data_IF_416166152898
#
_entry.id   IF_416166152898
#
_cell.length_a   1.000
_cell.length_b   1.000
_cell.length_c   1.000
_cell.angle_alpha   90.00
_cell.angle_beta   90.00
_cell.angle_gamma   90.00
#
_symmetry.space_group_name_H-M   'P 1'
#
loop_
_entity.id
_entity.type
_entity.pdbx_description
1 polymer ?
#
# COMPACT_ATOMS: atom_id res chain seq x y z
N UNK A 1 19.39 -11.70 12.43
CA UNK A 1 18.42 -12.78 12.54
C UNK A 1 17.68 -13.14 11.41
N UNK A 2 16.83 -12.17 10.87
CA UNK A 2 15.74 -12.78 9.87
C UNK A 2 16.33 -12.49 8.75
N UNK A 3 17.60 -11.56 8.32
CA UNK A 3 17.97 -11.71 6.97
C UNK A 3 19.01 -12.83 6.91
N UNK A 4 19.70 -13.86 7.61
CA UNK A 4 19.87 -14.83 7.78
C UNK A 4 18.83 -15.90 7.33
N UNK A 5 17.82 -16.23 7.86
CA UNK A 5 16.63 -16.93 7.43
C UNK A 5 16.42 -16.92 6.22
N UNK A 6 16.31 -15.42 5.23
CA UNK A 6 15.81 -15.90 4.16
C UNK A 6 16.65 -16.18 3.30
N UNK A 7 17.97 -15.61 3.26
CA UNK A 7 19.11 -15.79 2.26
C UNK A 7 19.19 -17.17 2.35
N UNK A 8 19.06 -17.83 3.51
CA UNK A 8 19.43 -19.72 3.56
C UNK A 8 20.75 -19.62 2.97
N UNK A 9 21.29 -19.42 3.30
CA UNK A 9 23.02 -19.22 2.24
C UNK A 9 23.49 -19.23 1.10
N UNK A 10 22.34 -18.91 0.33
CA UNK A 10 22.78 -17.95 -1.31
C UNK A 10 23.25 -17.10 -1.23
N UNK A 11 24.60 -17.15 -2.85
CA UNK A 11 25.09 -15.36 -2.33
C UNK A 11 24.74 -14.60 -3.45
N UNK A 12 23.43 -15.68 -4.56
CA UNK A 12 22.63 -14.50 -5.53
C UNK A 12 21.50 -13.67 -5.28
N UNK A 13 21.37 -12.57 -5.47
CA UNK A 13 20.56 -11.69 -4.75
C UNK A 13 19.77 -11.18 -6.28
N UNK A 14 18.74 -12.02 -6.34
CA UNK A 14 17.73 -11.38 -7.30
C UNK A 14 16.77 -10.78 -7.00
N UNK A 15 16.29 -9.78 -8.44
CA UNK A 15 14.82 -8.81 -8.20
C UNK A 15 14.91 -7.55 -7.43
N UNK A 16 16.51 -7.27 -7.05
CA UNK A 16 16.68 -6.10 -6.65
C UNK A 16 17.01 -4.28 -7.37
N UNK A 17 15.58 -4.93 -8.12
CA UNK A 17 15.43 -3.99 -8.79
C UNK A 17 13.67 -2.87 -8.44
N UNK A 18 14.05 -1.51 -9.32
CA UNK A 18 12.58 -1.04 -8.48
C UNK A 18 12.46 0.24 -9.76
N UNK A 19 11.02 0.17 -10.27
CA UNK A 19 10.80 1.27 -11.17
C UNK A 19 11.85 2.47 -11.28
N UNK A 20 11.71 2.82 -12.94
CA UNK A 20 12.10 4.25 -12.64
C UNK A 20 11.72 4.84 -13.15
N UNK A 21 11.11 6.04 -12.42
CA UNK A 21 10.71 6.94 -12.18
C UNK A 21 10.61 8.65 -13.03
N UNK A 22 10.23 9.02 -13.51
CA UNK A 22 9.99 10.36 -14.34
C UNK A 22 10.93 11.74 -13.36
N UNK A 23 11.60 11.74 -14.30
CA UNK A 23 12.86 12.96 -13.83
C UNK A 23 12.06 14.20 -12.80
N UNK A 24 11.12 14.66 -12.86
CA UNK A 24 10.34 15.15 -11.77
C UNK A 24 10.26 14.18 -10.44
N UNK A 25 9.64 13.16 -10.77
CA UNK A 25 9.04 12.52 -9.54
C UNK A 25 10.64 11.72 -8.59
N UNK A 26 11.82 12.04 -9.28
CA UNK A 26 13.32 11.41 -8.89
C UNK A 26 13.46 12.78 -8.49
N UNK A 27 13.25 14.38 -8.99
CA UNK A 27 13.83 15.26 -8.01
C UNK A 27 12.99 15.42 -6.88
N UNK A 28 11.38 15.28 -6.56
CA UNK A 28 10.93 15.05 -5.44
C UNK A 28 11.37 14.34 -4.89
N UNK A 29 11.85 12.91 -4.91
CA UNK A 29 12.62 11.75 -4.19
C UNK A 29 13.57 12.37 -3.54
N UNK A 30 14.79 12.86 -4.48
CA UNK A 30 15.87 13.36 -3.68
C UNK A 30 15.79 14.42 -2.91
N UNK A 31 15.07 15.81 -2.94
CA UNK A 31 14.40 16.28 -1.97
C UNK A 31 13.49 16.16 -0.44
N UNK A 32 13.59 14.88 -0.62
CA UNK A 32 12.38 14.44 0.86
C UNK A 32 13.85 14.39 1.61
N UNK A 33 13.63 14.95 2.64
CA UNK A 33 14.88 15.06 3.88
C UNK A 33 15.39 13.17 4.39
N UNK A 34 16.13 13.09 5.23
CA UNK A 34 16.30 11.73 5.32
C UNK A 34 15.86 11.32 6.85
N UNK A 35 15.14 12.53 7.62
CA UNK A 35 14.80 12.39 9.02
C UNK A 35 13.60 11.39 9.06
N UNK A 36 13.50 10.70 9.65
CA UNK A 36 12.54 9.62 10.30
C UNK A 36 11.19 10.84 10.24
N UNK A 37 10.08 10.16 9.45
CA UNK A 37 8.78 11.15 9.03
C UNK A 37 8.75 11.84 8.18
N UNK A 38 9.61 12.10 7.25
CA UNK A 38 9.75 12.82 6.29
C UNK A 38 9.07 12.23 5.20
N UNK A 39 8.18 13.33 4.73
CA UNK A 39 7.30 12.89 3.63
C UNK A 39 7.19 14.68 2.77
N UNK A 40 6.24 14.54 1.80
CA UNK A 40 5.78 15.24 0.94
C UNK A 40 6.03 17.18 1.44
N UNK A 41 5.59 17.16 2.35
CA UNK A 41 4.83 18.42 3.55
C UNK A 41 6.88 19.54 3.49
N UNK A 42 7.60 18.10 3.30
CA UNK A 42 9.15 18.54 3.70
C UNK A 42 9.93 19.37 2.42
N UNK A 43 9.21 18.95 0.86
CA UNK A 43 10.05 19.89 -0.32
C UNK A 43 10.23 21.52 -0.21
N UNK A 44 11.33 21.54 -0.67
CA UNK A 44 11.22 23.08 -1.00
C UNK A 44 10.46 23.30 -1.82
N UNK A 45 9.79 24.66 -2.07
CA UNK A 45 9.44 25.42 -2.69
C UNK A 45 10.86 26.28 -3.57
N UNK A 46 11.20 25.56 -4.70
CA UNK A 46 11.76 25.98 -5.28
C UNK A 46 12.16 25.50 -6.96
N UNK A 47 13.17 25.95 -7.60
CA UNK A 47 13.49 25.52 -8.90
C UNK A 47 14.42 24.96 -8.81
N UNK A 48 14.90 23.42 -9.41
CA UNK A 48 15.49 22.65 -9.70
C UNK A 48 15.36 22.24 -11.13
N UNK A 49 16.86 21.93 -11.24
CA UNK A 49 17.03 21.59 -12.99
C UNK A 49 16.85 20.10 -13.17
N UNK A 50 15.84 19.35 -13.52
CA UNK A 50 16.04 18.04 -14.09
C UNK A 50 16.76 17.12 -14.77
N UNK A 51 16.67 15.79 -14.06
CA UNK A 51 17.69 14.90 -14.46
C UNK A 51 18.11 14.64 -16.19
N UNK A 52 16.74 15.10 -16.95
CA UNK A 52 16.99 15.07 -17.69
C UNK A 52 17.74 16.46 -18.76
N UNK A 53 18.27 17.02 -17.67
CA UNK A 53 19.51 18.54 -17.92
C UNK A 53 19.03 19.18 -18.78
N UNK A 54 17.24 19.46 -19.05
CA UNK A 54 16.79 20.15 -20.21
C UNK A 54 15.81 21.10 -19.49
N UNK A 55 15.11 20.75 -18.34
CA UNK A 55 13.60 21.55 -17.74
C UNK A 55 13.88 21.73 -16.51
N UNK A 56 13.77 23.08 -16.13
CA UNK A 56 13.65 23.64 -14.69
C UNK A 56 12.35 23.65 -14.09
N UNK A 57 12.21 23.40 -12.87
CA UNK A 57 11.06 23.12 -12.06
C UNK A 57 10.45 24.61 -11.82
N UNK A 58 9.25 24.67 -11.78
CA UNK A 58 8.74 26.24 -11.33
C UNK A 58 8.33 26.11 -10.08
N UNK A 59 8.37 27.20 -8.74
CA UNK A 59 7.99 27.39 -7.90
C UNK A 59 6.55 26.98 -7.94
N UNK A 60 5.75 26.76 -6.73
CA UNK A 60 4.28 26.51 -6.42
C UNK A 60 4.23 27.82 -5.96
N UNK A 61 2.99 28.56 -7.01
CA UNK A 61 2.53 29.60 -6.21
C UNK A 61 1.37 29.50 -5.50
N UNK A 62 1.35 30.17 -4.07
CA UNK A 62 -0.25 30.53 -3.15
C UNK A 62 -0.09 31.66 -3.44
N UNK A 63 -1.78 31.74 -4.27
CA UNK A 63 -2.17 32.95 -4.49
C UNK A 63 -3.06 33.42 -3.91
N UNK A 64 -4.11 32.41 -3.07
CA UNK A 64 -5.07 32.86 -2.57
C UNK A 64 -5.08 32.53 -1.13
N UNK A 65 -6.15 33.06 -0.14
CA UNK A 65 -6.03 32.92 1.00
C UNK A 65 -6.36 31.45 1.35
N UNK A 66 -6.27 30.77 2.50
CA UNK A 66 -6.78 29.49 3.14
C UNK A 66 -7.40 29.80 4.29
N UNK A 67 -8.83 29.68 3.77
CA UNK A 67 -9.54 30.44 5.34
C UNK A 67 -8.90 29.61 6.57
N UNK A 68 -8.70 27.67 6.79
CA UNK A 68 -8.57 27.21 7.52
C UNK A 68 -7.09 27.30 7.75
N UNK A 69 -6.59 27.46 7.17
CA UNK A 69 -4.93 27.48 7.40
C UNK A 69 -4.31 28.91 7.92
N UNK A 70 -5.42 29.94 7.87
CA UNK A 70 -4.55 31.21 7.62
C UNK A 70 -3.11 31.12 6.74
N UNK A 71 -2.61 32.41 7.15
CA UNK A 71 -1.30 32.83 6.84
C UNK A 71 -0.07 32.10 6.83
N UNK A 72 1.07 32.30 6.72
CA UNK A 72 2.57 31.98 7.24
C UNK A 72 3.00 32.77 7.96
N UNK A 73 3.70 32.41 8.71
CA UNK A 73 4.53 33.44 9.48
C UNK A 73 5.00 34.23 9.42
N UNK A 74 5.27 34.84 7.89
CA UNK A 74 5.88 35.56 7.13
C UNK A 74 4.77 36.25 6.17
N UNK A 75 3.48 36.31 6.75
CA UNK A 75 2.27 36.99 5.81
C UNK A 75 1.58 36.19 4.39
N UNK A 76 2.75 34.98 3.79
CA UNK A 76 2.33 34.52 2.75
C UNK A 76 1.33 33.50 2.53
N UNK A 77 0.53 33.85 1.31
CA UNK A 77 -0.61 33.05 1.12
C UNK A 77 -0.30 31.58 1.24
N UNK A 78 -0.83 30.48 1.59
CA UNK A 78 -1.10 29.42 2.08
C UNK A 78 -2.13 28.58 0.58
N UNK A 79 -3.11 29.11 0.13
CA UNK A 79 -3.88 28.65 -0.51
C UNK A 79 -3.77 28.42 -2.24
N UNK A 80 -3.86 27.30 -2.81
CA UNK A 80 -3.77 27.04 -4.29
C UNK A 80 -4.72 27.40 -5.05
N UNK A 81 -5.92 27.47 -4.51
CA UNK A 81 -7.34 27.61 -5.42
C UNK A 81 -8.36 28.30 -5.03
N UNK A 82 -9.31 28.64 -6.11
CA UNK A 82 -10.40 29.68 -4.87
C UNK A 82 -11.13 28.70 -4.36
N UNK A 83 -10.86 27.51 -4.35
CA UNK A 83 -11.76 26.28 -3.24
C UNK A 83 -11.19 26.34 -1.90
N UNK A 84 -10.01 27.29 -1.48
CA UNK A 84 -8.95 27.25 0.10
C UNK A 84 -10.17 28.55 0.59
N UNK A 85 -10.80 29.66 -0.12
CA UNK A 85 -11.93 31.00 0.05
C UNK A 85 -13.54 30.06 0.33
N UNK A 86 -13.63 28.69 0.13
CA UNK A 86 -14.99 28.03 0.24
C UNK A 86 -15.76 28.33 -1.27
N UNK A 87 -14.58 28.48 -2.61
CA UNK A 87 -15.61 29.35 -3.67
C UNK A 87 -15.64 27.97 -4.40
N UNK A 88 -16.06 27.87 -5.83
CA UNK A 88 -15.56 26.47 -7.03
C UNK A 88 -14.01 26.66 -7.52
N UNK A 89 -13.84 25.89 -7.45
CA UNK A 89 -12.39 25.35 -8.02
C UNK A 89 -12.44 25.98 -10.04
N UNK A 90 -11.35 26.62 -10.15
CA UNK A 90 -11.21 27.05 -11.49
C UNK A 90 -9.79 26.49 -12.42
N UNK A 91 -10.14 25.87 -13.04
CA UNK A 91 -9.18 24.94 -13.91
C UNK A 91 -7.76 25.83 -14.61
N UNK A 92 -7.79 26.95 -14.23
CA UNK A 92 -6.81 27.83 -14.53
C UNK A 92 -5.94 27.68 -13.04
N UNK A 93 -6.49 27.58 -12.10
CA UNK A 93 -5.56 27.35 -11.12
C UNK A 93 -4.59 26.36 -10.68
N UNK A 94 -4.26 25.36 -11.60
CA UNK A 94 -4.14 24.10 -11.65
C UNK A 94 -2.15 24.64 -12.24
N UNK A 95 -1.63 24.16 -11.60
CA UNK A 95 -0.16 24.49 -11.51
C UNK A 95 0.86 23.30 -11.79
N UNK A 96 1.00 23.15 -13.18
CA UNK A 96 2.60 21.85 -13.35
C UNK A 96 3.64 21.93 -12.93
N UNK A 97 4.22 20.73 -13.45
CA UNK A 97 5.94 20.63 -13.29
C UNK A 97 6.48 21.47 -12.30
N UNK A 98 5.50 21.51 -10.98
CA UNK A 98 6.62 22.17 -9.82
C UNK A 98 6.92 21.03 -8.56
N UNK A 99 8.03 21.69 -8.37
CA UNK A 99 8.66 20.68 -7.13
C UNK A 99 7.34 20.04 -5.65
N UNK A 100 7.07 21.00 -5.37
CA UNK A 100 4.81 20.77 -4.74
C UNK A 100 4.40 20.49 -5.19
N UNK A 101 3.89 19.01 -5.53
CA UNK A 101 3.05 18.81 -6.08
C UNK A 101 1.42 19.41 -6.25
N UNK A 102 0.94 20.49 -6.65
CA UNK A 102 -0.02 21.17 -6.02
C UNK A 102 -1.15 20.47 -6.04
N UNK A 103 -1.55 19.44 -6.42
CA UNK A 103 -2.63 18.81 -6.20
C UNK A 103 -2.93 18.32 -4.83
N UNK A 104 -1.61 18.70 -3.74
CA UNK A 104 -1.58 18.05 -2.49
C UNK A 104 -1.99 19.14 -1.34
N UNK A 105 -1.36 20.19 -1.52
CA UNK A 105 -1.95 21.30 -1.12
C UNK A 105 -3.33 21.87 -1.42
N UNK A 106 -4.00 21.58 -2.76
CA UNK A 106 -4.98 22.10 -2.92
C UNK A 106 -6.22 20.92 -2.23
N UNK A 107 -5.90 19.71 -2.17
CA UNK A 107 -6.91 18.81 -1.54
C UNK A 107 -6.49 18.16 -0.38
N UNK A 108 -5.54 18.67 0.53
CA UNK A 108 -4.79 18.22 1.52
C UNK A 108 -5.61 18.57 3.02
N UNK A 109 -6.81 19.61 3.03
CA UNK A 109 -7.36 20.17 4.30
C UNK A 109 -8.28 18.81 4.18
N UNK A 110 -8.52 18.14 3.35
CA UNK A 110 -9.47 16.73 2.62
C UNK A 110 -8.86 15.52 3.17
N UNK A 111 -7.97 15.60 2.95
CA UNK A 111 -7.19 14.24 3.57
C UNK A 111 -6.28 14.31 4.24
N UNK A 112 -6.52 14.28 5.64
CA UNK A 112 -5.42 14.48 6.41
C UNK A 112 -4.10 15.29 6.13
N UNK A 113 -3.85 15.96 5.62
CA UNK A 113 -2.45 16.52 4.67
C UNK A 113 -1.72 15.79 4.03
N UNK A 114 -2.59 14.93 3.28
CA UNK A 114 -1.85 13.61 2.77
C UNK A 114 -0.79 12.95 3.48
N UNK A 115 -0.86 13.05 4.60
CA UNK A 115 0.27 12.61 5.37
C UNK A 115 0.75 11.32 5.34
N UNK A 116 2.44 11.47 4.78
CA UNK A 116 2.97 10.08 4.08
C UNK A 116 2.74 9.61 2.88
N UNK A 117 2.12 10.78 1.86
CA UNK A 117 2.64 10.87 0.49
C UNK A 117 4.38 11.16 -0.02
N UNK A 118 4.98 10.40 -0.74
CA UNK A 118 6.60 10.88 -0.76
C UNK A 118 7.49 10.24 0.53
N UNK A 119 6.13 9.63 1.46
CA UNK A 119 7.00 9.31 2.41
C UNK A 119 8.78 8.26 2.48
N UNK A 120 9.53 8.34 3.20
CA UNK A 120 10.49 7.65 3.61
C UNK A 120 9.92 6.29 4.70
N UNK A 121 10.75 5.40 4.32
CA UNK A 121 10.20 4.06 5.27
C UNK A 121 11.36 4.54 6.33
N UNK A 122 11.03 4.40 7.55
CA UNK A 122 11.87 4.23 8.56
C UNK A 122 12.56 3.09 9.47
N UNK A 123 14.09 2.88 9.22
CA UNK A 123 14.43 1.63 10.07
C UNK A 123 14.15 1.09 10.94
N UNK A 124 13.10 2.39 11.74
CA UNK A 124 13.00 1.36 12.59
C UNK A 124 11.77 0.94 13.29
N UNK A 125 10.63 1.21 11.48
CA UNK A 125 9.26 1.11 11.71
C UNK A 125 9.04 0.21 10.22
N UNK A 126 7.75 0.06 10.20
CA UNK A 126 7.55 -1.26 9.55
C UNK A 126 7.24 -0.41 8.12
N UNK A 127 6.51 -1.41 7.34
CA UNK A 127 6.07 -1.49 5.73
C UNK A 127 4.44 -1.42 6.34
N UNK A 128 3.79 0.01 5.79
CA UNK A 128 2.23 0.03 6.39
C UNK A 128 1.23 -1.03 6.05
N UNK A 129 1.16 -1.37 4.30
CA UNK A 129 0.96 -2.64 3.33
C UNK A 129 1.91 -3.05 2.59
N UNK A 130 1.79 -4.51 2.10
CA UNK A 130 3.07 -4.38 1.33
C UNK A 130 2.14 -3.96 0.02
N UNK A 131 2.37 -3.19 -0.77
CA UNK A 131 2.02 -2.43 -1.92
C UNK A 131 2.22 -3.18 -3.14
N UNK A 132 1.36 -3.63 -3.94
CA UNK A 132 1.09 -4.19 -5.40
C UNK A 132 1.81 -3.12 -6.67
N UNK A 133 1.44 -1.72 -6.48
CA UNK A 133 2.63 -0.90 -7.28
C UNK A 133 3.32 0.33 -6.12
N UNK A 134 4.75 0.17 -5.91
CA UNK A 134 5.00 1.32 -5.05
C UNK A 134 5.36 2.80 -5.98
N UNK A 135 3.79 3.49 -5.83
CA UNK A 135 3.58 4.60 -6.40
C UNK A 135 3.71 5.78 -5.12
N UNK A 136 4.78 6.64 -5.16
CA UNK A 136 4.86 8.13 -3.93
C UNK A 136 3.39 8.61 -3.55
N UNK A 137 2.42 8.74 -4.51
CA UNK A 137 1.42 9.55 -4.49
C UNK A 137 -0.06 8.42 -4.05
N UNK A 138 0.22 7.44 -4.44
CA UNK A 138 -0.77 6.52 -4.16
C UNK A 138 -0.71 5.93 -2.71
N UNK A 139 -1.97 5.55 -2.49
CA UNK A 139 -2.64 5.39 -1.19
C UNK A 139 -1.63 5.08 0.14
N UNK A 140 -0.98 4.14 -0.17
CA UNK A 140 0.03 3.75 0.72
C UNK A 140 1.32 4.61 0.80
N UNK A 141 1.27 5.89 0.20
CA UNK A 141 2.52 6.86 -0.46
C UNK A 141 3.80 6.91 0.32
N UNK A 142 4.35 5.95 1.25
CA UNK A 142 5.29 5.78 2.28
C UNK A 142 5.80 4.70 1.26
N UNK A 143 6.49 4.71 0.26
CA UNK A 143 7.21 4.05 -0.10
C UNK A 143 8.43 3.95 -1.06
N UNK A 144 9.02 4.71 -0.67
CA UNK A 144 10.39 5.53 -0.59
C UNK A 144 11.55 4.94 0.53
N UNK A 145 12.64 4.52 -0.30
CA UNK A 145 13.89 3.45 0.64
C UNK A 145 14.10 4.75 2.31
N UNK A 146 14.64 4.29 2.85
CA UNK A 146 15.06 5.09 3.99
C UNK A 146 16.04 6.39 3.91
N UNK A 147 16.78 5.91 3.20
CA UNK A 147 17.95 6.63 2.47
C UNK A 147 17.93 6.91 1.51
N UNK A 148 18.32 6.08 0.22
CA UNK A 148 18.56 5.95 -1.12
C UNK A 148 16.71 6.81 -1.77
N UNK A 149 17.32 7.99 -2.92
CA UNK A 149 16.55 8.60 -3.45
C UNK A 149 15.76 7.61 -4.75
N UNK A 150 15.00 6.41 -3.81
CA UNK A 150 14.20 5.92 -4.88
C UNK A 150 13.22 4.87 -4.39
N UNK A 151 12.17 4.68 -4.92
CA UNK A 151 10.99 3.66 -4.36
C UNK A 151 11.49 2.29 -3.88
N UNK A 152 11.08 1.80 -3.27
CA UNK A 152 11.33 0.14 -2.93
C UNK A 152 11.21 -0.87 -3.76
N UNK A 153 12.32 -1.65 -3.94
CA UNK A 153 12.64 -2.76 -5.08
C UNK A 153 12.02 -3.76 -5.03
N UNK A 154 11.71 -4.49 -5.80
CA UNK A 154 10.53 -5.98 -5.79
C UNK A 154 10.77 -7.05 -4.49
N UNK A 155 12.68 -7.12 -4.64
CA UNK A 155 13.16 -7.56 -3.33
C UNK A 155 12.89 -7.19 -2.12
N UNK A 156 12.55 -6.07 -2.31
CA UNK A 156 12.29 -5.16 -0.32
C UNK A 156 10.98 -5.43 -0.15
N UNK A 157 10.11 -5.39 -0.85
CA UNK A 157 8.72 -5.93 -0.66
C UNK A 157 8.71 -7.33 -0.46
N UNK A 158 9.47 -8.78 -1.50
CA UNK A 158 9.65 -9.41 -1.63
C UNK A 158 9.63 -9.83 0.23
N UNK A 159 10.78 -8.94 0.50
CA UNK A 159 11.65 -9.43 2.42
C UNK A 159 10.48 -9.30 3.28
N UNK A 160 9.34 -7.85 2.99
CA UNK A 160 8.35 -7.23 3.63
C UNK A 160 7.06 -8.75 3.98
N UNK A 161 7.08 -9.33 2.68
CA UNK A 161 6.10 -10.15 2.74
C UNK A 161 6.68 -11.49 3.91
N UNK A 162 7.68 -11.38 4.18
CA UNK A 162 8.62 -12.61 4.58
C UNK A 162 9.32 -14.14 3.34
N UNK A 163 9.53 -13.51 1.84
CA UNK A 163 9.40 -14.56 0.93
C UNK A 163 11.10 -15.11 1.39
N UNK A 164 11.50 -16.41 0.90
CA UNK A 164 13.13 -16.72 1.03
C UNK A 164 13.35 -15.49 -0.43
N UNK A 165 14.78 -15.40 -0.35
CA UNK A 165 15.68 -14.99 -1.39
C UNK A 165 15.83 -15.83 -2.71
N UNK A 166 15.34 -17.10 -2.59
CA UNK A 166 15.29 -18.14 -3.24
C UNK A 166 14.11 -18.33 -4.35
N UNK A 167 13.31 -17.59 -3.94
CA UNK A 167 11.62 -17.51 -3.99
C UNK A 167 12.09 -17.04 -5.79
N UNK A 168 11.46 -17.03 -6.85
CA UNK A 168 11.33 -16.64 -7.75
C UNK A 168 10.27 -16.51 -8.41
N UNK A 169 10.37 -14.58 -8.73
CA UNK A 169 9.35 -14.36 -9.52
C UNK A 169 9.16 -14.05 -11.11
N UNK A 170 8.07 -14.02 -11.68
CA UNK A 170 8.27 -14.08 -12.95
C UNK A 170 7.61 -12.56 -13.95
N UNK A 171 7.76 -12.20 -14.92
CA UNK A 171 7.61 -11.15 -15.72
C UNK A 171 7.84 -9.93 -15.43
N UNK A 172 7.11 -8.90 -15.76
CA UNK A 172 7.54 -7.73 -15.97
C UNK A 172 8.09 -6.88 -14.36
N UNK A 173 8.65 -5.78 -14.14
CA UNK A 173 8.82 -5.36 -12.73
C UNK A 173 7.73 -5.20 -11.88
N UNK A 174 7.17 -4.72 -12.61
CA UNK A 174 5.35 -4.31 -11.84
C UNK A 174 4.37 -5.42 -11.63
N UNK A 175 4.63 -6.89 -12.96
CA UNK A 175 4.00 -8.00 -12.73
C UNK A 175 4.85 -9.08 -11.57
N UNK A 176 5.65 -8.23 -11.00
CA UNK A 176 6.42 -8.90 -9.76
C UNK A 176 5.97 -8.13 -8.97
N UNK A 177 5.92 -7.02 -8.82
CA UNK A 177 5.37 -6.23 -7.31
C UNK A 177 3.84 -6.51 -7.36
N UNK A 178 3.03 -6.80 -8.39
CA UNK A 178 1.93 -7.37 -8.25
C UNK A 178 2.19 -8.90 -7.39
N UNK A 179 2.59 -10.00 -8.35
CA UNK A 179 2.62 -11.02 -7.57
C UNK A 179 3.21 -11.17 -6.18
N UNK A 180 4.28 -10.09 -5.41
CA UNK A 180 4.44 -10.14 -3.92
C UNK A 180 3.80 -9.48 -3.14
N UNK A 181 2.83 -8.36 -3.62
CA UNK A 181 1.64 -7.45 -3.20
C UNK A 181 0.33 -8.60 -2.69
N UNK A 182 -0.07 -9.41 -3.86
CA UNK A 182 -1.22 -9.49 -3.86
C UNK A 182 -1.47 -11.27 -2.77
N UNK A 183 0.39 -11.74 -2.60
CA UNK A 183 0.65 -12.75 -1.93
C UNK A 183 0.23 -12.92 -0.54
N UNK A 184 0.02 -14.14 0.48
CA UNK A 184 0.13 -13.86 1.53
C UNK A 184 1.06 -14.25 2.05
N UNK A 185 1.75 -13.64 2.54
CA UNK A 185 2.91 -13.78 3.94
C UNK A 185 3.41 -15.11 4.29
N UNK A 186 4.14 -15.77 3.07
CA UNK A 186 4.81 -16.87 3.65
C UNK A 186 4.51 -17.49 5.29
N UNK A 187 5.56 -16.76 6.24
CA UNK A 187 4.80 -17.01 7.82
C UNK A 187 3.75 -17.18 8.08
N UNK A 188 2.77 -16.11 7.75
CA UNK A 188 1.65 -16.35 8.47
C UNK A 188 1.04 -17.53 8.05
N UNK A 189 0.92 -18.08 6.71
CA UNK A 189 0.53 -19.29 5.67
C UNK A 189 0.76 -20.79 6.64
N UNK A 190 2.50 -20.52 6.79
CA UNK A 190 3.26 -21.40 7.80
C UNK A 190 2.56 -21.59 9.53
N UNK A 191 2.13 -20.50 9.77
CA UNK A 191 1.35 -20.50 11.21
C UNK A 191 0.31 -21.09 11.09
N UNK A 192 -0.59 -21.06 10.09
CA UNK A 192 -2.30 -21.63 9.88
C UNK A 192 -2.36 -22.81 9.79
N UNK A 193 -1.24 -22.98 8.37
CA UNK A 193 -0.53 -24.70 8.32
C UNK A 193 -0.54 -25.53 9.60
N UNK A 194 0.26 -24.89 10.28
CA UNK A 194 1.03 -25.76 12.04
C UNK A 194 -0.94 -26.12 12.37
N UNK A 195 -1.45 -25.23 12.66
CA UNK A 195 -2.87 -25.88 13.47
C UNK A 195 -3.93 -26.74 12.81
N UNK A 196 -3.28 -26.52 11.24
CA UNK A 196 -4.19 -27.29 10.34
C UNK A 196 -4.13 -28.95 10.79
N UNK A 197 -2.52 -29.16 10.77
CA UNK A 197 -1.92 -30.45 10.76
C UNK A 197 -1.99 -30.84 12.51
N UNK A 198 -2.34 -29.98 13.14
CA UNK A 198 -2.53 -30.06 14.45
C UNK A 198 -4.16 -31.13 14.55
N UNK A 199 -5.25 -30.51 14.04
CA UNK A 199 -6.46 -31.24 13.97
C UNK A 199 -6.13 -32.36 12.77
N UNK A 200 -5.73 -32.16 12.25
CA UNK A 200 -5.45 -33.71 11.06
C UNK A 200 -4.85 -34.59 12.16
N UNK A 201 -4.07 -34.24 12.87
CA UNK A 201 -3.47 -35.36 13.86
C UNK A 201 -4.21 -35.91 14.65
N UNK A 202 -5.23 -35.24 15.21
CA UNK A 202 -5.62 -35.36 16.35
C UNK A 202 -7.13 -36.33 15.76
N UNK A 203 -7.24 -36.52 14.36
CA UNK A 203 -8.79 -37.65 14.06
C UNK A 203 -8.16 -39.28 14.22
N UNK A 204 -8.86 -39.21 15.27
CA UNK A 204 -8.42 -40.83 15.21
C UNK A 204 -8.89 -41.90 13.89
N UNK A 205 -8.28 -42.81 14.49
CA UNK A 205 -7.63 -43.61 12.94
C UNK A 205 -9.36 -44.88 13.38
N UNK A 206 -10.12 -44.13 12.21
CA UNK A 206 -11.20 -45.25 12.61
C UNK A 206 -12.83 -44.30 12.86
N UNK A 207 -12.96 -43.59 11.83
CA UNK A 207 -14.32 -43.07 11.32
C UNK A 207 -14.46 -42.94 9.73
N UNK A 208 -15.47 -43.51 9.50
CA UNK A 208 -15.47 -43.73 7.63
C UNK A 208 -15.53 -42.33 6.99
N UNK A 209 -15.17 -42.73 5.53
CA UNK A 209 -14.99 -42.30 4.34
C UNK A 209 -16.24 -41.26 4.39
N UNK A 210 -16.10 -40.01 4.56
CA UNK A 210 -17.04 -39.05 3.67
C UNK A 210 -17.76 -39.29 2.85
N UNK A 211 -19.02 -40.34 3.68
CA UNK A 211 -19.69 -40.27 1.87
C UNK A 211 -20.39 -39.05 1.60
N UNK A 212 -20.12 -38.94 0.75
CA UNK A 212 -21.10 -37.85 -0.34
C UNK A 212 -22.02 -38.10 -0.94
N UNK A 213 -22.69 -36.55 -0.17
CA UNK A 213 -24.39 -36.97 0.33
C UNK A 213 -25.20 -37.75 -0.91
N UNK A 214 -25.39 -38.80 -0.23
CA UNK A 214 -26.24 -39.52 -1.29
C UNK A 214 -27.28 -39.01 -2.06
N UNK A 215 -27.39 -38.50 -2.96
CA UNK A 215 -28.46 -38.01 -4.30
C UNK A 215 -29.73 -37.78 -3.52
N UNK A 216 -30.32 -37.62 -2.76
CA UNK A 216 -31.53 -37.52 -2.16
C UNK A 216 -32.43 -37.26 -3.37
N UNK A 217 -33.35 -38.67 -3.79
CA UNK A 217 -34.19 -37.99 -5.47
C UNK A 217 -35.11 -36.90 -5.33
N UNK A 218 -35.47 -36.47 -4.25
CA UNK A 218 -36.09 -35.24 -3.79
C UNK A 218 -36.18 -33.81 -4.30
N UNK A 219 -34.48 -33.38 -4.68
CA UNK A 219 -34.27 -32.18 -4.87
C UNK A 219 -35.01 -31.50 -6.18
N UNK A 220 -35.75 -30.61 -6.32
CA UNK A 220 -36.62 -30.31 -7.34
C UNK A 220 -35.05 -29.79 -8.26
N UNK A 221 -34.90 -29.84 -9.54
CA UNK A 221 -34.34 -29.48 -10.34
C UNK A 221 -33.90 -27.84 -10.55
N UNK A 222 -32.87 -27.65 -10.11
CA UNK A 222 -32.64 -25.85 -10.44
C UNK A 222 -33.04 -25.13 -9.06
N UNK A 223 -31.78 -24.47 -8.38
CA UNK A 223 -31.15 -23.18 -8.32
C UNK A 223 -29.83 -23.30 -7.96
N UNK A 224 -29.16 -22.60 -8.32
CA UNK A 224 -27.27 -22.76 -7.80
C UNK A 224 -27.48 -21.77 -6.97
N UNK A 225 -26.38 -22.83 -6.21
CA UNK A 225 -25.50 -22.60 -4.81
C UNK A 225 -26.06 -21.21 -3.99
N UNK A 226 -26.75 -21.60 -2.93
CA UNK A 226 -26.77 -20.60 -1.62
C UNK A 226 -25.90 -21.04 -0.47
N UNK A 227 -24.72 -20.23 -0.28
CA UNK A 227 -23.93 -20.92 0.51
C UNK A 227 -23.73 -20.37 1.72
N UNK A 228 -25.39 -20.69 2.01
CA UNK A 228 -25.85 -20.06 3.69
C UNK A 228 -25.78 -21.55 5.02
N UNK A 229 -25.46 -22.32 4.14
CA UNK A 229 -25.66 -23.81 5.08
C UNK A 229 -24.73 -24.73 5.93
N UNK A 230 -23.52 -23.73 5.62
CA UNK A 230 -22.18 -24.69 6.14
C UNK A 230 -21.05 -24.63 7.12
N UNK A 231 -22.01 -23.41 7.88
CA UNK A 231 -21.28 -23.20 9.05
C UNK A 231 -21.55 -23.63 10.91
N UNK A 232 -22.99 -24.39 10.66
CA UNK A 232 -23.89 -24.63 12.19
C UNK A 232 -23.21 -25.78 12.85
N UNK A 233 -22.06 -26.54 12.31
CA UNK A 233 -21.50 -27.65 13.30
C UNK A 233 -20.23 -27.46 13.61
N UNK A 234 -19.70 -26.06 13.97
CA UNK A 234 -18.39 -26.14 14.88
C UNK A 234 -18.42 -25.68 16.04
N UNK A 235 -19.86 -24.69 16.71
CA UNK A 235 -19.73 -24.40 18.04
C UNK A 235 -21.38 -25.05 18.75
N UNK A 236 -20.69 -25.62 19.61
CA UNK A 236 -22.16 -25.98 20.59
C UNK A 236 -22.88 -25.15 21.43
N UNK A 237 -23.78 -25.14 21.67
CA UNK A 237 -24.91 -24.41 22.54
C UNK A 237 -25.47 -23.21 21.98
N UNK A 238 -26.52 -23.34 22.62
CA UNK A 238 -27.52 -22.57 22.32
C UNK A 238 -28.40 -21.93 21.18
N UNK A 239 -29.43 -21.96 20.31
CA UNK A 239 -30.11 -21.29 19.51
C UNK A 239 -30.64 -20.08 20.70
N UNK A 240 -30.31 -18.91 20.46
CA UNK A 240 -31.19 -17.54 20.45
C UNK A 240 -31.99 -17.06 19.13
N UNK A 241 -33.22 -17.50 19.63
CA UNK A 241 -34.46 -17.05 18.23
C UNK A 241 -34.68 -15.56 18.59
N UNK A 242 -34.21 -15.03 17.10
CA UNK A 242 -34.73 -13.61 17.29
C UNK A 242 -35.35 -13.89 16.05
N UNK A 243 -37.61 -13.74 16.55
CA UNK A 243 -38.02 -13.54 16.00
C UNK A 243 -38.17 -12.03 15.48
N UNK A 244 -38.42 -11.64 14.18
CA UNK A 244 -38.81 -10.13 13.49
C UNK A 244 -39.96 -10.98 12.90
N UNK A 245 -41.05 -9.92 13.52
CA UNK A 245 -42.48 -9.55 13.06
C UNK A 245 -41.93 -8.52 11.70
N UNK A 246 -42.70 -8.35 10.48
CA UNK A 246 -42.93 -7.43 9.61
C UNK A 246 -43.91 -6.33 9.97
#
# INVERSE_FOLDING_TARGET
>A
PFQRTLRGGGAVLRDHICEDMAPLVEARMRHIPLAPGSDWRYLPNAVVLLSDGLTLTKKLRYTHHDRKNGKSSTGAMRGVCHCAEDAPCDPVCRQDNTLVPWCLPHTGNRHNHWAGLYGRLDWKGFFSTTVTNPEPMGKQGRVLHPEQHRVVSVRVCARSQGFPDTYRFFGTILDRHRQVGNAVPPPLARAIGREILKCLAQRPAGRPNFVAASKNPTCPRGRLWDTSFCLDRFCGGESLEFCNHN
#
